data_IF_730184091800
#
_entry.id   IF_730184091800
#
_cell.length_a   1.000
_cell.length_b   1.000
_cell.length_c   1.000
_cell.angle_alpha   90.00
_cell.angle_beta   90.00
_cell.angle_gamma   90.00
#
_symmetry.space_group_name_H-M   'P 1'
#
loop_
_entity.id
_entity.type
_entity.pdbx_description
1 polymer ?
#
# COMPACT_ATOMS: atom_id res chain seq x y z
N UNK A 1 -17.82 2.23 10.95
CA UNK A 1 -17.79 0.91 10.54
C UNK A 1 -18.46 -0.16 11.71
N UNK A 2 -17.64 -0.96 12.61
CA UNK A 2 -18.09 -1.56 13.41
C UNK A 2 -19.54 -1.23 14.20
N UNK A 3 -19.10 0.25 14.65
CA UNK A 3 -20.86 0.67 15.32
C UNK A 3 -22.00 0.41 14.40
N UNK A 4 -21.82 0.62 13.38
CA UNK A 4 -22.67 1.08 11.76
C UNK A 4 -23.12 -0.25 11.16
N UNK A 5 -22.33 -1.47 11.99
CA UNK A 5 -22.79 -2.82 11.66
C UNK A 5 -23.48 -3.41 13.00
N UNK A 6 -23.79 -3.01 14.19
CA UNK A 6 -23.79 -3.23 15.16
C UNK A 6 -25.57 -2.56 15.16
N UNK A 7 -25.48 -1.01 14.73
CA UNK A 7 -26.66 -0.40 14.08
C UNK A 7 -27.66 -1.23 13.34
N UNK A 8 -27.09 -1.54 12.28
CA UNK A 8 -27.42 -2.16 11.22
C UNK A 8 -28.07 -4.09 11.17
N UNK A 9 -27.79 -4.04 12.83
CA UNK A 9 -27.42 -5.75 12.98
C UNK A 9 -27.14 -6.56 11.97
N UNK A 10 -26.08 -5.95 11.91
CA UNK A 10 -24.96 -6.97 10.74
C UNK A 10 -23.92 -7.88 11.52
N UNK A 11 -23.45 -8.90 10.71
CA UNK A 11 -22.22 -9.96 11.52
C UNK A 11 -21.34 -8.89 10.74
N UNK A 12 -20.10 -9.19 11.58
CA UNK A 12 -19.18 -8.65 10.89
C UNK A 12 -18.01 -9.73 10.28
N UNK A 13 -18.74 -11.39 10.12
CA UNK A 13 -18.01 -11.98 9.61
C UNK A 13 -18.24 -12.19 7.48
N UNK A 14 -19.09 -11.49 7.20
CA UNK A 14 -19.69 -11.31 6.50
C UNK A 14 -18.62 -9.96 5.15
N UNK A 15 -17.99 -9.86 4.43
CA UNK A 15 -17.52 -8.82 3.68
C UNK A 15 -18.86 -8.32 2.83
N UNK A 16 -19.65 -8.84 2.58
CA UNK A 16 -21.25 -8.06 1.69
C UNK A 16 -21.42 -6.96 2.64
N UNK A 17 -21.02 -7.00 4.04
CA UNK A 17 -21.71 -6.28 5.16
C UNK A 17 -21.17 -4.93 5.12
N UNK A 18 -19.51 -5.13 4.85
CA UNK A 18 -18.90 -3.95 5.03
C UNK A 18 -19.24 -2.25 4.04
N UNK A 19 -19.70 -3.05 2.70
CA UNK A 19 -20.44 -2.28 1.38
C UNK A 19 -21.75 -1.52 2.21
N UNK A 20 -22.53 -2.36 2.90
CA UNK A 20 -24.04 -1.55 3.62
C UNK A 20 -23.50 -0.27 4.59
N UNK A 21 -22.29 -1.02 5.47
CA UNK A 21 -22.25 -0.04 6.45
C UNK A 21 -21.24 0.94 5.87
N UNK A 22 -20.47 1.09 4.73
CA UNK A 22 -19.91 2.38 3.77
C UNK A 22 -21.35 3.19 3.64
N UNK A 23 -22.03 2.76 2.80
CA UNK A 23 -22.98 3.40 2.32
C UNK A 23 -23.88 4.28 3.39
N UNK A 24 -24.22 3.21 4.86
CA UNK A 24 -24.93 3.98 6.21
C UNK A 24 -24.16 5.09 6.10
N UNK A 25 -22.42 5.20 6.36
CA UNK A 25 -21.66 6.16 6.82
C UNK A 25 -21.85 7.44 5.70
N UNK A 26 -21.50 7.21 4.80
CA UNK A 26 -22.13 8.32 3.93
C UNK A 26 -23.73 9.00 3.87
N UNK A 27 -24.54 8.49 4.16
CA UNK A 27 -25.67 8.93 4.70
C UNK A 27 -26.24 9.52 5.67
N UNK A 28 -26.46 10.55 6.23
CA UNK A 28 -27.20 11.20 7.63
C UNK A 28 -28.41 10.95 7.34
N UNK A 29 -28.62 10.19 8.37
CA UNK A 29 -29.84 9.92 9.10
C UNK A 29 -30.84 10.33 10.01
N UNK A 30 -31.68 10.71 10.86
CA UNK A 30 -32.10 10.95 12.23
C UNK A 30 -32.02 9.52 12.94
N UNK A 31 -32.19 8.38 12.48
CA UNK A 31 -31.91 7.36 12.82
C UNK A 31 -30.58 6.95 14.14
N UNK A 32 -29.93 6.88 12.79
CA UNK A 32 -28.10 7.12 12.91
C UNK A 32 -28.19 8.26 14.00
N UNK A 33 -28.72 9.15 14.14
CA UNK A 33 -28.16 10.39 15.18
C UNK A 33 -28.76 10.21 16.31
N UNK A 34 -29.57 9.44 16.61
CA UNK A 34 -30.40 8.77 17.98
C UNK A 34 -29.67 7.62 18.37
N UNK A 35 -29.18 6.75 17.56
CA UNK A 35 -28.30 5.66 18.14
C UNK A 35 -26.99 6.31 18.75
N UNK A 36 -26.04 7.03 18.26
CA UNK A 36 -25.21 7.74 18.29
C UNK A 36 -25.65 8.43 19.56
N UNK A 37 -26.12 9.21 19.70
CA UNK A 37 -26.74 9.88 21.22
C UNK A 37 -27.33 9.39 21.82
N UNK A 38 -27.38 7.88 22.20
CA UNK A 38 -28.07 6.53 23.37
C UNK A 38 -26.11 6.38 24.08
N UNK A 39 -25.62 5.74 22.92
CA UNK A 39 -24.25 5.29 22.76
C UNK A 39 -23.36 6.68 23.47
N UNK A 40 -23.37 7.72 23.08
CA UNK A 40 -23.00 8.78 23.49
C UNK A 40 -23.13 8.99 25.15
N UNK A 41 -24.44 9.15 25.70
CA UNK A 41 -24.62 9.48 26.55
C UNK A 41 -24.82 8.12 27.35
N UNK A 42 -24.35 7.12 27.53
CA UNK A 42 -24.12 5.87 27.93
C UNK A 42 -22.79 6.05 28.30
N UNK A 43 -21.73 6.55 27.30
CA UNK A 43 -20.32 6.95 27.73
C UNK A 43 -20.16 7.57 28.74
N UNK A 44 -21.06 9.05 28.55
CA UNK A 44 -20.55 10.30 29.20
C UNK A 44 -21.34 10.04 30.89
N UNK A 45 -22.24 8.74 31.03
CA UNK A 45 -22.96 8.91 32.81
C UNK A 45 -21.77 7.73 33.11
N UNK A 46 -20.78 7.19 32.06
CA UNK A 46 -19.88 6.22 33.34
C UNK A 46 -18.63 7.53 33.23
N UNK A 47 -18.41 8.21 33.01
CA UNK A 47 -17.17 9.18 33.08
C UNK A 47 -16.95 9.92 34.71
N UNK A 48 -15.76 10.26 35.43
CA UNK A 48 -15.94 11.17 35.93
C UNK A 48 -15.77 12.59 36.00
N UNK A 49 -16.01 13.51 36.76
CA UNK A 49 -16.21 14.55 36.65
C UNK A 49 -14.82 15.32 36.12
N UNK A 50 -13.74 14.81 36.12
CA UNK A 50 -12.33 15.33 35.23
C UNK A 50 -12.58 14.79 33.73
N UNK A 51 -13.16 13.23 33.50
CA UNK A 51 -12.87 12.83 31.94
C UNK A 51 -14.28 13.46 30.71
N UNK A 52 -15.10 13.96 31.70
CA UNK A 52 -16.26 14.86 31.17
C UNK A 52 -16.41 15.61 30.80
N UNK A 53 -15.11 16.81 31.94
CA UNK A 53 -14.53 18.20 31.17
C UNK A 53 -13.72 17.94 30.23
N UNK A 54 -12.95 17.14 29.85
CA UNK A 54 -12.13 16.82 28.59
C UNK A 54 -12.82 16.25 27.59
N UNK A 55 -14.11 15.12 27.99
CA UNK A 55 -14.94 14.82 26.86
C UNK A 55 -15.76 16.63 26.25
N UNK A 56 -15.94 17.48 26.99
CA UNK A 56 -17.21 18.58 26.72
C UNK A 56 -15.98 19.53 25.73
N UNK A 57 -14.70 19.71 26.56
CA UNK A 57 -13.48 20.03 25.41
C UNK A 57 -13.25 19.53 24.27
N UNK A 58 -13.29 18.28 23.73
CA UNK A 58 -12.83 17.74 22.45
C UNK A 58 -14.30 17.46 21.75
N UNK A 59 -15.24 18.02 22.34
CA UNK A 59 -16.71 17.84 21.54
C UNK A 59 -17.17 19.21 20.94
N UNK A 60 -16.72 20.30 21.91
CA UNK A 60 -17.29 21.39 21.94
C UNK A 60 -17.86 21.79 20.34
N UNK A 61 -17.47 22.24 19.10
CA UNK A 61 -17.37 22.17 18.15
C UNK A 61 -17.97 20.95 16.97
N UNK A 62 -18.33 20.19 17.89
CA UNK A 62 -19.02 18.99 17.16
C UNK A 62 -20.81 19.16 17.03
N UNK A 63 -21.35 19.34 15.92
CA UNK A 63 -22.99 19.51 15.80
C UNK A 63 -23.16 18.25 16.22
N UNK A 64 -23.26 16.81 15.95
CA UNK A 64 -23.86 15.49 15.66
C UNK A 64 -22.56 14.73 16.49
N UNK A 65 -23.63 14.37 17.21
CA UNK A 65 -23.42 12.74 18.00
C UNK A 65 -22.26 11.67 17.35
N UNK A 66 -22.45 11.95 16.03
CA UNK A 66 -21.84 10.58 15.61
C UNK A 66 -20.24 11.07 15.66
N UNK A 67 -20.45 12.61 15.01
CA UNK A 67 -19.17 13.44 15.32
C UNK A 67 -18.68 13.56 16.22
N UNK A 68 -18.98 13.95 17.41
CA UNK A 68 -18.84 13.76 19.05
C UNK A 68 -18.20 12.47 19.08
N UNK A 69 -18.79 11.69 18.74
CA UNK A 69 -18.60 10.15 19.24
C UNK A 69 -16.85 9.55 18.46
N UNK A 70 -17.03 10.44 17.41
CA UNK A 70 -15.63 9.91 16.19
C UNK A 70 -14.74 10.92 17.13
N UNK A 71 -14.85 12.08 17.27
CA UNK A 71 -13.96 12.88 18.22
C UNK A 71 -13.45 12.32 19.65
N UNK A 72 -13.96 11.80 20.08
CA UNK A 72 -13.83 11.11 21.26
C UNK A 72 -12.63 10.04 21.03
N UNK A 73 -12.81 9.00 19.99
CA UNK A 73 -12.48 7.75 19.44
C UNK A 73 -10.99 8.26 18.90
N UNK A 74 -10.70 9.31 17.80
CA UNK A 74 -9.71 9.68 17.46
C UNK A 74 -8.83 10.45 18.59
N UNK A 75 -9.36 11.21 20.09
CA UNK A 75 -8.53 11.89 20.34
C UNK A 75 -7.86 10.67 21.22
N UNK A 76 -8.79 9.51 21.68
CA UNK A 76 -8.25 8.00 22.65
C UNK A 76 -7.01 7.56 21.46
N UNK A 77 -8.10 6.93 20.43
CA UNK A 77 -6.44 6.14 19.31
C UNK A 77 -6.09 6.33 18.60
N UNK A 78 -5.60 7.51 18.07
CA UNK A 78 -5.17 7.98 16.63
C UNK A 78 -3.25 7.94 17.03
N UNK A 79 -3.04 8.22 18.59
CA UNK A 79 -1.75 7.89 18.40
C UNK A 79 -1.05 6.97 18.35
N UNK A 80 -1.89 5.66 18.71
CA UNK A 80 -1.89 4.24 19.21
C UNK A 80 -2.17 3.87 17.74
N UNK A 81 -3.31 3.88 16.89
CA UNK A 81 -2.98 3.57 15.50
C UNK A 81 -2.31 3.39 13.80
N UNK A 82 -1.83 5.06 14.11
CA UNK A 82 -0.80 5.84 13.75
C UNK A 82 0.62 4.87 13.81
N UNK A 83 0.48 4.20 15.39
CA UNK A 83 2.49 3.44 15.63
C UNK A 83 1.59 2.00 14.77
N UNK A 84 0.46 1.80 15.13
CA UNK A 84 0.16 0.19 14.82
C UNK A 84 0.22 0.26 13.04
N UNK A 85 -0.30 1.39 12.19
CA UNK A 85 -0.34 1.11 11.18
C UNK A 85 1.04 1.73 10.48
N UNK A 86 1.67 2.17 11.04
CA UNK A 86 3.36 2.48 10.54
C UNK A 86 4.26 0.81 11.10
N UNK A 87 3.42 -0.06 11.64
CA UNK A 87 4.68 -1.12 12.21
C UNK A 87 4.24 -2.07 10.72
N UNK A 88 2.54 -2.22 11.15
CA UNK A 88 1.85 -3.36 10.05
C UNK A 88 2.35 -2.78 8.49
N UNK A 89 2.63 -1.77 7.98
CA UNK A 89 3.27 -1.30 6.80
C UNK A 89 4.78 -1.72 7.17
N UNK A 90 5.40 -0.89 7.67
CA UNK A 90 6.69 -1.88 8.22
C UNK A 90 7.41 -3.46 7.98
N UNK A 91 5.90 -4.10 8.68
CA UNK A 91 6.37 -5.96 8.92
C UNK A 91 5.62 -6.14 6.86
N UNK A 92 4.75 -5.65 6.40
CA UNK A 92 4.39 -6.05 5.45
C UNK A 92 5.31 -6.21 4.20
N UNK A 93 5.62 -4.41 4.22
CA UNK A 93 6.99 -4.09 3.30
C UNK A 93 8.04 -5.34 3.62
N UNK A 94 8.58 -6.05 4.96
CA UNK A 94 9.54 -6.23 5.32
C UNK A 94 10.47 -5.75 5.13
N UNK A 95 10.67 -4.09 6.04
CA UNK A 95 11.51 -3.25 6.04
C UNK A 95 12.97 -3.43 6.48
N UNK A 96 13.78 -2.98 5.29
CA UNK A 96 15.04 -3.38 5.72
C UNK A 96 15.52 -4.56 5.24
N UNK A 97 14.97 -5.42 4.36
CA UNK A 97 14.91 -7.00 4.35
C UNK A 97 15.57 -7.01 2.40
N UNK A 98 16.12 -8.39 2.45
CA UNK A 98 16.36 -8.68 0.92
C UNK A 98 15.22 -9.01 0.16
N UNK A 99 14.21 -9.45 0.91
CA UNK A 99 12.85 -10.14 0.75
C UNK A 99 11.31 -8.85 0.88
N UNK A 100 12.57 -7.44 1.09
CA UNK A 100 11.29 -6.47 1.41
C UNK A 100 10.58 -5.69 -0.04
N UNK A 101 10.55 -4.44 0.05
CA UNK A 101 10.61 -3.41 -0.92
C UNK A 101 10.24 -1.79 -0.30
N UNK A 102 10.99 -1.78 1.01
CA UNK A 102 10.96 -0.55 1.79
C UNK A 102 12.07 -0.33 2.43
N UNK A 103 12.90 0.48 2.42
CA UNK A 103 14.10 1.08 3.61
C UNK A 103 13.74 2.10 4.26
N UNK A 104 13.95 1.85 5.42
CA UNK A 104 13.91 2.89 6.68
C UNK A 104 15.33 3.14 7.58
N UNK A 105 15.57 4.39 7.34
CA UNK A 105 16.98 4.89 8.20
C UNK A 105 16.49 5.26 9.57
N UNK A 106 17.80 4.95 10.58
CA UNK A 106 17.68 4.98 11.87
C UNK A 106 17.33 6.21 12.69
N UNK A 107 17.30 7.26 11.52
CA UNK A 107 16.86 8.63 11.76
C UNK A 107 15.75 9.28 11.17
N UNK A 108 14.89 10.19 11.56
CA UNK A 108 13.99 10.47 11.21
C UNK A 108 14.06 11.61 10.43
N UNK A 109 15.59 12.19 10.13
CA UNK A 109 16.62 12.78 8.84
C UNK A 109 16.59 11.41 6.88
N UNK A 110 16.19 10.75 7.70
CA UNK A 110 16.18 9.04 6.71
C UNK A 110 14.77 8.70 6.57
N UNK A 111 14.12 9.31 5.56
CA UNK A 111 12.60 8.88 5.62
C UNK A 111 12.77 7.47 4.94
N UNK A 112 11.43 7.10 4.94
CA UNK A 112 11.03 6.14 4.25
C UNK A 112 11.40 5.92 2.92
N UNK A 113 11.75 4.92 1.82
CA UNK A 113 11.88 4.59 0.64
C UNK A 113 11.77 3.55 0.40
N UNK A 114 10.75 3.32 -0.98
CA UNK A 114 10.63 2.20 -1.55
C UNK A 114 12.06 1.84 -2.23
N UNK A 115 12.34 0.33 -1.89
CA UNK A 115 13.39 -0.28 -2.28
C UNK A 115 13.11 -1.41 -2.58
N UNK A 116 13.33 -2.27 -3.81
CA UNK A 116 13.16 -3.62 -4.41
C UNK A 116 14.39 -4.11 -3.72
N UNK A 117 14.65 -4.94 -2.47
CA UNK A 117 15.43 -5.89 -1.99
C UNK A 117 15.76 -7.20 -2.95
N UNK A 118 17.31 -7.61 -2.90
CA UNK A 118 17.19 -8.58 -3.98
C UNK A 118 16.87 -10.04 -4.31
N UNK A 119 16.90 -10.69 -2.99
CA UNK A 119 15.47 -11.92 -2.84
C UNK A 119 14.50 -11.34 -3.60
N UNK A 120 13.92 -10.34 -3.16
CA UNK A 120 12.04 -9.98 -3.71
C UNK A 120 12.53 -9.65 -5.41
N UNK A 121 13.18 -9.15 -6.17
CA UNK A 121 13.48 -8.35 -7.16
C UNK A 121 13.80 -10.40 -8.48
N UNK A 122 14.82 -10.71 -7.53
CA UNK A 122 15.11 -12.27 -8.00
C UNK A 122 13.89 -12.85 -8.33
N UNK A 123 13.16 -12.80 -7.05
CA UNK A 123 11.58 -13.62 -7.74
C UNK A 123 10.51 -13.15 -8.53
N UNK A 124 10.41 -12.06 -8.25
CA UNK A 124 9.71 -11.14 -9.37
C UNK A 124 10.12 -11.40 -10.91
N UNK A 125 11.60 -11.08 -11.19
CA UNK A 125 11.96 -11.83 -12.45
C UNK A 125 11.43 -12.75 -12.70
N UNK A 126 11.75 -13.82 -11.81
CA UNK A 126 11.65 -15.52 -12.22
C UNK A 126 10.36 -15.47 -12.48
N UNK A 127 9.27 -15.05 -11.82
CA UNK A 127 8.01 -15.30 -12.16
C UNK A 127 7.50 -14.26 -13.70
N UNK A 128 8.15 -13.46 -14.40
CA UNK A 128 7.99 -12.45 -15.01
C UNK A 128 8.27 -13.19 -16.52
N UNK A 129 9.42 -13.90 -16.10
CA UNK A 129 9.61 -14.72 -17.26
C UNK A 129 9.08 -16.21 -17.61
N UNK A 130 8.15 -16.29 -16.73
CA UNK A 130 7.44 -17.64 -16.68
C UNK A 130 6.38 -16.95 -17.93
N UNK A 131 5.62 -18.02 -18.71
CA UNK A 131 4.86 -18.27 -19.18
C UNK A 131 3.94 -19.25 -19.57
N UNK A 132 2.25 -19.23 -19.47
CA UNK A 132 1.65 -20.07 -19.46
C UNK A 132 1.34 -20.43 -20.94
N UNK A 133 1.82 -21.54 -21.53
CA UNK A 133 1.47 -21.95 -22.48
C UNK A 133 0.45 -23.40 -22.83
N UNK A 134 -0.68 -23.79 -23.50
CA UNK A 134 -1.62 -25.17 -23.23
C UNK A 134 -1.25 -26.17 -22.12
N UNK A 135 -1.76 -25.64 -20.99
CA UNK A 135 -0.98 -26.13 -19.97
C UNK A 135 0.25 -27.07 -19.38
N UNK A 136 1.40 -25.98 -20.09
CA UNK A 136 2.44 -25.75 -19.84
C UNK A 136 3.20 -24.77 -19.01
N UNK A 137 4.20 -24.55 -18.61
CA UNK A 137 4.87 -23.42 -18.15
C UNK A 137 6.61 -23.15 -19.44
N UNK A 138 6.31 -22.32 -20.03
CA UNK A 138 7.53 -22.10 -20.31
C UNK A 138 8.32 -21.01 -19.99
N UNK A 139 10.15 -21.11 -20.03
CA UNK A 139 9.80 -19.42 -19.82
C UNK A 139 10.82 -18.82 -21.07
N UNK A 140 11.14 -17.71 -21.05
CA UNK A 140 11.27 -16.49 -22.24
C UNK A 140 11.79 -15.65 -21.88
N UNK A 141 12.63 -15.04 -22.55
CA UNK A 141 14.03 -13.92 -22.33
C UNK A 141 12.89 -12.71 -22.49
N UNK A 142 13.28 -11.83 -21.72
CA UNK A 142 12.52 -10.74 -21.65
C UNK A 142 13.34 -9.47 -22.21
N UNK A 143 13.38 -7.98 -22.83
CA UNK A 143 13.87 -7.07 -22.89
C UNK A 143 13.89 -6.20 -21.47
N UNK A 144 14.41 -5.44 -21.17
CA UNK A 144 14.39 -4.60 -19.96
C UNK A 144 13.15 -3.75 -19.88
N UNK A 145 12.79 -3.04 -20.85
CA UNK A 145 11.65 -2.22 -21.38
C UNK A 145 10.37 -3.19 -20.97
N UNK A 146 10.23 -4.39 -21.64
CA UNK A 146 9.41 -5.97 -21.32
C UNK A 146 8.94 -5.73 -19.99
N UNK A 147 10.02 -6.44 -19.18
CA UNK A 147 10.07 -6.50 -18.08
C UNK A 147 9.30 -5.53 -17.15
N UNK A 148 10.20 -4.59 -17.38
CA UNK A 148 9.34 -3.02 -16.65
C UNK A 148 7.53 -2.96 -16.63
N UNK A 149 7.78 -3.16 -17.88
CA UNK A 149 5.90 -3.38 -18.03
C UNK A 149 5.47 -4.29 -17.60
N UNK A 150 5.84 -5.63 -17.67
CA UNK A 150 5.02 -6.52 -16.97
C UNK A 150 4.65 -6.20 -15.53
N UNK A 151 5.81 -5.45 -14.81
CA UNK A 151 5.99 -5.42 -13.46
C UNK A 151 5.07 -3.86 -13.23
N UNK A 152 4.93 -2.95 -14.18
CA UNK A 152 4.07 -2.01 -14.13
C UNK A 152 2.64 -2.74 -13.65
N UNK A 153 2.39 -3.56 -14.55
CA UNK A 153 1.17 -3.96 -15.62
C UNK A 153 0.52 -4.91 -14.38
N UNK A 154 1.26 -5.56 -13.97
CA UNK A 154 1.04 -6.94 -12.72
C UNK A 154 1.08 -6.66 -11.35
N UNK A 155 1.45 -5.49 -10.97
CA UNK A 155 2.09 -5.14 -9.67
C UNK A 155 1.59 -3.59 -9.13
N UNK A 156 1.44 -2.71 -10.69
CA UNK A 156 1.71 -1.29 -10.02
C UNK A 156 2.61 -0.53 -10.24
N UNK A 157 4.43 -1.50 -9.94
CA UNK A 157 5.36 -0.97 -9.76
C UNK A 157 6.13 -0.31 -10.34
N UNK A 158 5.49 0.95 -10.49
CA UNK A 158 6.11 2.03 -11.84
C UNK A 158 7.99 2.22 -11.05
N UNK A 159 9.03 1.71 -12.48
CA UNK A 159 10.15 1.74 -12.72
C UNK A 159 10.22 3.31 -13.39
N UNK A 160 10.32 3.00 -14.91
CA UNK A 160 10.08 4.04 -15.41
C UNK A 160 8.58 5.05 -15.55
N UNK A 161 8.46 6.12 -15.17
CA UNK A 161 6.93 6.85 -15.77
C UNK A 161 6.87 7.58 -16.63
N UNK A 162 8.13 7.76 -17.43
CA UNK A 162 7.82 8.78 -18.35
C UNK A 162 6.71 8.89 -19.49
N UNK A 163 5.87 7.43 -19.17
CA UNK A 163 4.99 7.16 -20.27
C UNK A 163 3.70 7.01 -19.60
N UNK A 164 3.54 7.51 -18.58
CA UNK A 164 2.73 7.58 -17.67
C UNK A 164 1.94 8.68 -17.71
N UNK A 165 0.26 9.07 -18.16
CA UNK A 165 -0.10 9.67 -18.48
C UNK A 165 -0.74 10.81 -16.86
N UNK A 166 -0.30 10.51 -15.70
CA UNK A 166 -0.06 11.08 -14.37
C UNK A 166 0.67 11.93 -14.18
N UNK A 167 2.07 11.72 -15.20
CA UNK A 167 3.04 12.49 -14.69
C UNK A 167 3.57 13.18 -16.19
N UNK A 168 2.47 13.56 -17.33
CA UNK A 168 2.81 14.38 -18.23
C UNK A 168 3.00 15.44 -18.00
N UNK A 169 3.13 16.47 -16.56
CA UNK A 169 3.58 17.61 -16.56
C UNK A 169 4.39 17.96 -16.00
N UNK A 170 5.22 16.73 -15.60
CA UNK A 170 6.35 16.60 -14.49
C UNK A 170 7.39 17.26 -15.34
N UNK A 171 8.01 18.32 -13.68
CA UNK A 171 9.12 18.78 -13.84
C UNK A 171 10.52 17.96 -14.13
N UNK A 172 11.64 18.74 -14.34
CA UNK A 172 12.82 18.44 -14.68
C UNK A 172 13.25 17.05 -13.41
N UNK A 173 13.21 17.73 -12.13
CA UNK A 173 13.41 16.50 -11.37
C UNK A 173 13.07 14.86 -11.07
N UNK A 174 11.44 15.41 -11.66
CA UNK A 174 10.88 13.83 -11.24
C UNK A 174 11.47 13.30 -12.79
N UNK A 175 11.64 13.76 -14.22
CA UNK A 175 12.23 12.73 -15.40
C UNK A 175 13.67 12.28 -15.04
N UNK A 176 14.75 12.95 -14.26
CA UNK A 176 15.81 12.55 -13.14
C UNK A 176 16.00 11.45 -12.53
N UNK A 177 14.93 11.50 -12.01
CA UNK A 177 14.48 10.75 -10.56
C UNK A 177 13.94 9.10 -11.54
N UNK A 178 13.31 9.50 -12.58
CA UNK A 178 12.89 8.02 -13.71
C UNK A 178 14.04 7.85 -14.11
N UNK A 179 15.05 8.15 -14.16
CA UNK A 179 16.12 7.72 -15.06
C UNK A 179 17.17 7.26 -14.17
N UNK A 180 17.32 7.78 -12.70
CA UNK A 180 17.98 6.89 -11.92
C UNK A 180 17.59 6.00 -11.28
N UNK A 181 16.22 5.72 -11.40
CA UNK A 181 15.40 4.75 -10.90
C UNK A 181 15.63 3.24 -12.23
N UNK A 182 15.95 3.92 -13.24
CA UNK A 182 16.30 2.74 -14.73
C UNK A 182 17.67 2.51 -14.34
N UNK A 183 18.21 3.05 -14.16
CA UNK A 183 19.76 2.55 -14.02
C UNK A 183 20.14 1.70 -12.88
N UNK A 184 19.59 2.49 -12.14
CA UNK A 184 19.17 1.85 -10.46
C UNK A 184 19.17 0.37 -10.75
N UNK A 185 17.87 -0.01 -11.71
CA UNK A 185 17.42 -1.24 -11.87
C UNK A 185 18.24 -1.97 -12.56
N UNK A 186 18.27 -1.58 -13.72
CA UNK A 186 19.81 -2.65 -14.25
C UNK A 186 20.94 -2.89 -13.86
N UNK A 187 21.56 -2.01 -13.05
CA UNK A 187 22.63 -1.81 -12.05
C UNK A 187 22.61 -3.47 -11.38
N UNK A 188 21.43 -3.15 -10.73
CA UNK A 188 20.54 -4.28 -9.47
C UNK A 188 20.49 -5.69 -10.37
N UNK A 189 19.50 -5.56 -11.86
CA UNK A 189 19.57 -6.48 -12.29
C UNK A 189 20.83 -7.37 -12.85
N UNK A 190 22.18 -6.81 -13.15
CA UNK A 190 23.50 -7.26 -13.72
C UNK A 190 24.10 -7.91 -12.09
N UNK A 191 24.10 -6.75 -11.01
CA UNK A 191 24.82 -7.49 -9.48
C UNK A 191 23.83 -9.16 -9.50
N UNK A 192 22.81 -9.10 -9.84
CA UNK A 192 21.48 -10.66 -9.36
C UNK A 192 21.88 -11.65 -10.71
N UNK A 193 22.61 -11.28 -11.54
CA UNK A 193 23.21 -11.83 -12.63
C UNK A 193 22.17 -12.19 -13.69
N UNK A 194 20.89 -11.97 -14.03
CA UNK A 194 19.60 -11.68 -14.48
C UNK A 194 20.02 -10.57 -16.08
N UNK A 195 21.15 -9.64 -15.90
CA UNK A 195 21.32 -8.66 -16.77
C UNK A 195 22.89 -8.80 -16.97
N UNK A 196 22.63 -8.73 -18.75
CA UNK A 196 24.00 -8.52 -19.36
C UNK A 196 24.12 -7.56 -20.29
N UNK A 197 25.27 -7.06 -20.58
CA UNK A 197 25.31 -5.91 -21.03
C UNK A 197 26.50 -5.64 -21.76
N UNK A 198 27.04 -7.05 -22.83
CA UNK A 198 27.97 -7.18 -23.15
C UNK A 198 28.32 -6.66 -24.54
N UNK A 199 27.31 -5.51 -25.14
CA UNK A 199 27.32 -5.25 -26.29
C UNK A 199 26.47 -4.23 -26.31
N UNK A 200 27.02 -2.69 -27.13
CA UNK A 200 26.48 -1.85 -27.60
C UNK A 200 25.11 -1.77 -28.52
N UNK A 201 24.22 -2.93 -28.97
CA UNK A 201 23.56 -3.51 -29.31
C UNK A 201 22.03 -3.15 -28.16
N UNK A 202 21.18 -2.46 -28.20
CA UNK A 202 20.10 -2.31 -27.99
C UNK A 202 19.21 -3.60 -27.76
N UNK A 203 19.35 -4.62 -28.90
CA UNK A 203 18.54 -6.15 -28.46
C UNK A 203 19.46 -6.93 -27.87
N UNK A 204 20.65 -6.94 -27.47
CA UNK A 204 21.26 -8.12 -26.76
C UNK A 204 21.02 -7.78 -25.69
N UNK A 205 20.85 -7.03 -24.58
CA UNK A 205 20.41 -6.36 -23.54
C UNK A 205 18.97 -7.11 -23.10
N UNK A 206 19.15 -8.20 -22.72
CA UNK A 206 18.14 -9.50 -22.67
C UNK A 206 18.45 -9.69 -21.25
N UNK A 207 16.79 -9.84 -20.28
CA UNK A 207 16.86 -10.54 -18.96
C UNK A 207 16.53 -12.11 -19.25
N UNK A 208 17.32 -12.57 -18.74
CA UNK A 208 17.27 -14.41 -18.95
C UNK A 208 16.68 -15.03 -17.31
N UNK A 209 16.27 -15.94 -17.79
CA UNK A 209 15.81 -17.02 -16.82
C UNK A 209 16.55 -17.71 -16.19
N UNK A 210 16.73 -17.88 -15.08
CA UNK A 210 17.70 -18.85 -14.23
C UNK A 210 17.50 -20.14 -14.53
N UNK A 211 16.01 -20.99 -14.58
CA UNK A 211 15.77 -21.84 -14.87
C UNK A 211 15.10 -21.86 -16.15
N UNK A 212 15.22 -22.77 -17.06
CA UNK A 212 15.36 -22.78 -18.06
C UNK A 212 14.05 -24.21 -18.15
N UNK A 213 12.56 -23.82 -18.60
CA UNK A 213 11.67 -24.96 -19.11
C UNK A 213 11.28 -24.35 -20.41
N UNK A 214 11.65 -25.73 -20.96
CA UNK A 214 11.94 -26.35 -22.33
C UNK A 214 10.93 -26.95 -22.52
N UNK A 215 10.47 -27.16 -23.41
CA UNK A 215 9.24 -28.36 -23.58
C UNK A 215 10.05 -29.40 -24.04
N UNK A 216 9.99 -30.27 -23.66
CA UNK A 216 10.00 -31.83 -24.19
C UNK A 216 9.56 -32.42 -25.10
#
# INVERSE_FOLDING_TARGET
INMTLEYLELNKDNSENLEKALRELKETSNEKEIYFRVKFNSLYKDLDEEDKLLVDDITKYEETYFDKYLAIILNTKSKRQLKEYRGMLANLSQNNSDRGFMAQGRSKKHPRRFVMGTRLLETLVQIMVLESQDDHFITRSLSIEELMNRIRERYGLIINGITEQRFRDANVNTHLAFKENVEAFKQKLRQIGFYDDLSDAYILQKVRPRYQLNQQ
#
